data_IF_574348314079
#
_entry.id   IF_574348314079
#
_cell.length_a   1.000
_cell.length_b   1.000
_cell.length_c   1.000
_cell.angle_alpha   90.00
_cell.angle_beta   90.00
_cell.angle_gamma   90.00
#
_symmetry.space_group_name_H-M   'P 1'
#
loop_
_entity.id
_entity.type
_entity.pdbx_description
1 polymer ?
#
# COMPACT_ATOMS: atom_id res chain seq x y z
N UNK A 1 -25.75 21.05 9.52
CA UNK A 1 -26.96 19.77 9.80
C UNK A 1 -26.04 18.93 10.39
N UNK A 2 -26.81 18.21 11.34
CA UNK A 2 -26.13 16.59 11.95
C UNK A 2 -27.21 15.76 11.20
N UNK A 3 -26.42 14.81 10.94
CA UNK A 3 -27.38 13.74 10.81
C UNK A 3 -27.44 12.54 11.94
N UNK A 4 -28.71 12.85 12.12
CA UNK A 4 -29.20 12.01 13.74
C UNK A 4 -28.94 10.33 13.50
N UNK A 5 -28.65 9.77 14.21
CA UNK A 5 -28.41 8.23 14.56
C UNK A 5 -29.59 7.16 13.77
N UNK A 6 -30.98 7.88 13.79
CA UNK A 6 -31.52 7.48 12.77
C UNK A 6 -31.75 7.75 11.19
N UNK A 7 -31.55 9.19 10.99
CA UNK A 7 -30.87 9.42 9.74
C UNK A 7 -29.81 8.75 8.84
N UNK A 8 -28.70 7.86 9.95
CA UNK A 8 -27.78 7.56 9.46
C UNK A 8 -27.79 6.67 7.63
N UNK A 9 -28.90 5.87 8.40
CA UNK A 9 -29.47 4.52 7.29
C UNK A 9 -29.67 5.32 5.99
N UNK A 10 -30.86 5.99 5.86
CA UNK A 10 -31.05 7.46 4.78
C UNK A 10 -30.04 8.09 3.73
N UNK A 11 -29.06 8.54 4.80
CA UNK A 11 -27.99 9.30 4.37
C UNK A 11 -26.92 8.51 3.84
N UNK A 12 -26.98 7.04 4.31
CA UNK A 12 -26.37 6.10 3.44
C UNK A 12 -26.92 5.42 2.16
N UNK A 13 -28.01 5.45 2.03
CA UNK A 13 -28.56 5.59 0.42
C UNK A 13 -28.31 6.62 -0.59
N UNK A 14 -28.60 7.58 0.11
CA UNK A 14 -28.13 9.10 -0.64
C UNK A 14 -27.03 8.86 -1.08
N UNK A 15 -26.17 8.56 -0.13
CA UNK A 15 -24.19 8.89 -0.57
C UNK A 15 -24.63 7.51 -1.69
N UNK A 16 -24.65 6.27 -1.77
CA UNK A 16 -24.76 5.52 -2.39
C UNK A 16 -25.22 5.77 -3.78
N UNK A 17 -26.11 6.32 -3.80
CA UNK A 17 -26.47 6.56 -5.09
C UNK A 17 -25.84 7.53 -5.42
N UNK A 18 -25.24 8.86 -5.08
CA UNK A 18 -24.77 9.73 -5.31
C UNK A 18 -23.21 8.98 -6.41
N UNK A 19 -22.55 7.98 -5.20
CA UNK A 19 -21.17 7.48 -5.34
C UNK A 19 -21.60 6.51 -6.76
N UNK A 20 -22.61 6.35 -7.07
CA UNK A 20 -23.30 4.85 -8.46
C UNK A 20 -23.04 3.53 -7.45
N UNK A 21 -22.86 3.71 -6.06
CA UNK A 21 -22.01 2.57 -5.80
C UNK A 21 -20.71 2.01 -5.84
N UNK A 22 -20.15 2.96 -6.09
CA UNK A 22 -18.59 2.77 -6.56
C UNK A 22 -17.50 3.73 -4.59
N UNK A 23 -16.89 3.35 -4.51
CA UNK A 23 -15.94 3.52 -3.30
C UNK A 23 -15.06 4.72 -3.98
N UNK A 24 -15.10 5.68 -3.03
CA UNK A 24 -14.04 6.92 -4.18
C UNK A 24 -12.35 6.43 -3.54
N UNK A 25 -12.75 5.89 -2.85
CA UNK A 25 -10.70 5.23 -2.66
C UNK A 25 -10.16 4.75 -3.32
N UNK A 26 -10.80 3.38 -3.30
CA UNK A 26 -10.54 2.50 -4.36
C UNK A 26 -10.90 2.41 -5.78
N UNK A 27 -12.18 2.61 -5.97
CA UNK A 27 -12.74 2.80 -7.46
C UNK A 27 -13.86 1.68 -7.95
N UNK A 28 -13.64 1.08 -6.50
CA UNK A 28 -14.36 -0.42 -6.99
C UNK A 28 -16.04 -0.42 -6.59
N UNK A 29 -16.67 -1.48 -6.49
CA UNK A 29 -17.91 -1.49 -6.19
C UNK A 29 -18.46 -1.88 -4.86
N UNK A 30 -19.12 -1.11 -4.32
CA UNK A 30 -19.31 -1.22 -3.00
C UNK A 30 -20.43 -2.28 -2.52
N UNK A 31 -20.45 -3.39 -1.76
CA UNK A 31 -21.26 -4.49 -1.75
C UNK A 31 -22.58 -4.24 -1.59
N UNK A 32 -22.79 -3.55 -0.12
CA UNK A 32 -24.27 -3.11 0.13
C UNK A 32 -24.34 -1.62 0.77
N UNK A 33 -25.08 -1.16 0.80
CA UNK A 33 -25.55 0.45 1.64
C UNK A 33 -25.18 0.20 3.12
N UNK A 34 -25.12 -1.13 3.49
CA UNK A 34 -25.32 -1.57 5.05
C UNK A 34 -23.74 -1.68 5.67
N UNK A 35 -23.24 -2.82 4.35
CA UNK A 35 -21.94 -3.07 4.79
C UNK A 35 -21.14 -2.12 4.88
N UNK A 36 -21.50 -0.79 3.91
CA UNK A 36 -19.99 0.25 3.60
C UNK A 36 -20.03 1.53 5.11
N UNK A 37 -18.85 1.68 4.74
CA UNK A 37 -18.95 2.69 5.86
C UNK A 37 -19.26 4.51 5.96
N UNK A 38 -19.49 4.89 6.79
CA UNK A 38 -19.84 5.94 6.62
C UNK A 38 -18.79 6.79 7.04
N UNK A 39 -17.36 7.44 6.20
CA UNK A 39 -16.28 8.17 6.53
C UNK A 39 -16.35 9.76 6.82
N UNK A 40 -15.90 10.41 7.75
CA UNK A 40 -15.87 11.41 8.00
C UNK A 40 -14.57 12.24 8.57
N UNK A 41 -15.12 13.30 8.62
CA UNK A 41 -13.84 14.48 8.97
C UNK A 41 -13.84 14.13 11.05
N UNK A 42 -12.12 13.74 11.21
CA UNK A 42 -12.06 13.54 12.26
C UNK A 42 -11.65 14.93 12.81
N UNK A 43 -11.15 16.07 12.48
CA UNK A 43 -11.07 17.35 12.44
C UNK A 43 -12.61 18.31 13.29
N UNK A 44 -11.61 18.68 14.74
CA UNK A 44 -12.49 19.33 15.45
C UNK A 44 -12.93 20.99 15.14
N UNK A 45 -12.01 21.11 14.24
CA UNK A 45 -12.07 22.41 13.91
C UNK A 45 -11.61 23.43 12.41
N UNK A 46 -12.23 24.14 11.60
CA UNK A 46 -12.00 25.03 10.74
C UNK A 46 -13.28 23.76 9.89
N UNK A 47 -13.89 24.35 8.38
CA UNK A 47 -14.98 24.36 7.87
C UNK A 47 -14.98 22.46 6.91
N UNK A 48 -14.02 21.90 7.10
CA UNK A 48 -14.00 20.52 7.41
C UNK A 48 -14.44 19.70 8.91
N UNK A 49 -14.76 20.54 9.78
CA UNK A 49 -14.92 19.72 11.20
C UNK A 49 -16.23 18.34 11.30
N UNK A 50 -15.55 17.41 11.58
CA UNK A 50 -16.76 16.44 11.69
C UNK A 50 -17.77 15.93 10.14
N UNK A 51 -17.60 16.62 9.10
CA UNK A 51 -18.35 16.74 8.19
C UNK A 51 -18.32 15.07 7.56
N UNK A 52 -19.37 14.44 7.43
CA UNK A 52 -19.34 13.45 6.24
C UNK A 52 -18.98 13.13 4.75
N UNK A 53 -17.66 12.27 4.39
CA UNK A 53 -16.99 12.54 3.27
C UNK A 53 -17.58 11.45 1.83
N UNK A 54 -18.14 10.01 2.37
CA UNK A 54 -18.50 9.47 1.48
C UNK A 54 -18.83 8.16 2.06
N UNK A 55 -19.33 7.15 1.06
CA UNK A 55 -19.38 5.37 1.51
C UNK A 55 -18.51 4.85 1.22
N UNK A 56 -17.08 4.25 2.07
CA UNK A 56 -16.08 3.41 1.77
C UNK A 56 -16.50 2.27 1.82
N UNK A 57 -15.69 0.64 1.30
CA UNK A 57 -15.21 -0.34 1.64
C UNK A 57 -14.43 -0.27 3.67
N UNK A 58 -15.25 -1.10 4.16
CA UNK A 58 -14.77 -1.51 5.59
C UNK A 58 -12.93 -1.05 5.75
N UNK A 59 -12.46 -1.75 4.71
CA UNK A 59 -11.18 -1.86 4.25
C UNK A 59 -10.39 -0.77 3.89
N UNK A 60 -10.88 -0.01 2.98
CA UNK A 60 -10.83 1.67 3.07
C UNK A 60 -10.60 2.51 3.72
N UNK A 61 -11.51 2.39 4.41
CA UNK A 61 -11.98 2.96 6.31
C UNK A 61 -11.04 3.02 6.62
N UNK A 62 -10.80 1.78 7.06
CA UNK A 62 -9.67 1.26 7.98
C UNK A 62 -8.44 1.89 7.85
N UNK A 63 -7.71 1.57 6.19
CA UNK A 63 -6.52 1.81 5.74
C UNK A 63 -6.56 3.43 6.01
N UNK A 64 -7.23 4.29 5.46
CA UNK A 64 -7.26 5.94 5.53
C UNK A 64 -6.96 5.91 6.88
N UNK A 65 -8.02 5.30 7.79
CA UNK A 65 -7.78 5.77 9.56
C UNK A 65 -6.50 5.67 10.33
N UNK A 66 -5.60 4.31 9.26
CA UNK A 66 -4.18 4.14 9.97
C UNK A 66 -3.35 5.04 9.23
N UNK A 67 -3.12 4.96 8.29
CA UNK A 67 -2.85 6.23 7.39
C UNK A 67 -2.32 7.41 8.12
N UNK A 68 -3.58 8.19 8.28
CA UNK A 68 -3.72 9.23 9.36
C UNK A 68 -3.13 9.49 10.13
N UNK A 69 -3.35 8.29 11.18
CA UNK A 69 -2.59 7.59 12.61
C UNK A 69 -1.13 8.04 12.24
N UNK A 70 -0.65 6.98 11.26
CA UNK A 70 0.98 6.94 11.40
C UNK A 70 1.37 8.56 11.04
N UNK A 71 0.75 9.38 10.05
CA UNK A 71 1.58 10.36 9.45
C UNK A 71 1.13 11.14 10.87
N UNK A 72 -0.03 11.44 11.61
CA UNK A 72 -0.16 12.05 12.72
C UNK A 72 1.32 12.20 14.01
N UNK A 73 1.86 10.52 14.27
CA UNK A 73 2.66 10.11 14.91
C UNK A 73 4.12 10.36 14.26
N UNK A 74 4.20 11.03 12.82
CA UNK A 74 5.09 10.92 12.25
C UNK A 74 6.07 12.08 12.48
N UNK A 75 5.68 13.17 13.72
CA UNK A 75 6.52 14.42 13.68
C UNK A 75 6.53 15.24 12.33
N UNK A 76 5.77 14.24 11.06
CA UNK A 76 5.75 15.51 9.91
C UNK A 76 4.43 16.57 9.91
N UNK A 77 3.50 16.50 10.90
CA UNK A 77 2.43 17.10 10.74
C UNK A 77 3.04 19.16 11.32
N UNK A 78 3.96 18.67 11.61
CA UNK A 78 4.91 20.50 12.01
C UNK A 78 5.00 20.87 10.82
N UNK A 79 5.15 20.05 9.75
CA UNK A 79 6.11 20.79 8.67
C UNK A 79 5.15 20.46 7.21
N UNK A 80 4.40 19.56 7.08
CA UNK A 80 3.72 19.19 5.86
C UNK A 80 2.45 18.81 6.37
N UNK A 81 1.35 18.84 5.54
CA UNK A 81 -0.09 18.57 5.51
C UNK A 81 0.02 17.04 4.99
N UNK A 82 -1.03 16.19 5.66
CA UNK A 82 -0.84 14.91 5.12
C UNK A 82 -1.58 14.48 3.37
N UNK A 83 -2.23 15.90 3.22
CA UNK A 83 -2.65 15.90 1.46
C UNK A 83 -1.73 16.02 0.61
N UNK A 84 -0.81 17.13 1.00
CA UNK A 84 0.36 17.49 0.00
C UNK A 84 1.77 16.47 0.38
N UNK A 85 1.86 15.73 1.54
CA UNK A 85 2.63 14.55 1.62
C UNK A 85 2.16 13.60 0.67
N UNK A 86 0.86 13.27 0.63
CA UNK A 86 0.43 12.20 -0.28
C UNK A 86 0.38 12.35 -1.86
N UNK A 87 0.60 13.52 -2.06
CA UNK A 87 0.64 14.11 -3.47
C UNK A 87 2.09 13.99 -3.98
N UNK A 88 3.33 14.15 -3.05
CA UNK A 88 4.39 14.33 -3.10
C UNK A 88 5.18 12.96 -3.27
N UNK A 89 4.72 11.84 -2.82
CA UNK A 89 4.63 10.69 -2.49
C UNK A 89 4.22 9.83 -3.26
N UNK A 90 3.16 10.39 -4.24
CA UNK A 90 2.73 9.46 -5.13
C UNK A 90 4.11 9.91 -5.91
N UNK A 91 3.91 11.18 -6.55
CA UNK A 91 4.97 11.29 -7.63
C UNK A 91 6.60 10.97 -7.58
N UNK A 92 6.84 10.57 -6.17
CA UNK A 92 8.34 10.38 -5.96
C UNK A 92 8.16 9.01 -6.52
N UNK A 93 7.13 8.00 -5.80
CA UNK A 93 7.18 6.39 -5.89
C UNK A 93 6.51 5.81 -7.69
N UNK A 94 5.97 7.03 -8.58
CA UNK A 94 5.90 6.88 -9.71
C UNK A 94 6.78 7.29 -10.96
N UNK A 95 8.00 7.99 -10.55
CA UNK A 95 9.26 8.36 -11.07
C UNK A 95 9.62 7.05 -11.48
N UNK A 96 10.46 7.39 -12.62
CA UNK A 96 11.55 6.06 -12.79
C UNK A 96 12.90 6.35 -12.70
N UNK A 97 13.16 4.84 -11.59
CA UNK A 97 14.65 5.30 -11.24
C UNK A 97 15.27 3.86 -11.62
N UNK A 98 15.35 3.58 -12.80
CA UNK A 98 15.87 2.35 -13.92
C UNK A 98 16.88 2.46 -13.90
N UNK A 99 17.49 4.07 -14.02
CA UNK A 99 18.92 4.74 -14.04
C UNK A 99 19.76 4.80 -12.89
N UNK A 100 19.19 4.60 -11.79
CA UNK A 100 19.33 4.20 -10.16
C UNK A 100 20.44 3.14 -9.87
N UNK A 101 21.09 3.39 -9.10
CA UNK A 101 22.00 2.26 -8.57
C UNK A 101 21.28 1.75 -7.23
N UNK A 102 21.75 0.09 -7.36
CA UNK A 102 21.02 -0.77 -6.37
C UNK A 102 21.65 -0.25 -5.17
N UNK A 103 20.50 -0.43 -3.96
CA UNK A 103 20.94 -0.25 -2.57
C UNK A 103 21.75 -1.30 -2.16
N UNK A 104 22.80 -1.30 -1.25
CA UNK A 104 23.65 -2.60 -0.88
C UNK A 104 22.83 -3.33 0.09
N UNK A 105 21.16 -2.74 0.51
CA UNK A 105 20.64 -4.57 1.03
C UNK A 105 20.11 -5.35 0.05
N UNK A 106 19.75 -4.63 -1.06
CA UNK A 106 19.22 -5.61 -2.54
C UNK A 106 19.84 -7.00 -2.74
N UNK A 107 20.86 -6.75 -2.63
CA UNK A 107 21.42 -8.81 -2.53
C UNK A 107 21.02 -8.92 -1.33
N UNK A 108 21.21 -8.68 0.12
CA UNK A 108 20.52 -9.54 1.10
C UNK A 108 19.12 -10.02 0.85
N UNK A 109 18.10 -9.04 0.43
CA UNK A 109 16.74 -8.83 0.69
C UNK A 109 16.79 -10.43 -0.24
N UNK A 110 17.14 -10.02 -1.41
CA UNK A 110 17.20 -10.50 -2.92
C UNK A 110 17.34 -12.26 -2.44
N UNK A 111 18.51 -12.50 -2.19
CA UNK A 111 18.78 -13.68 -1.23
C UNK A 111 17.78 -14.44 0.01
N UNK A 112 17.46 -13.45 0.99
CA UNK A 112 15.94 -13.65 1.86
C UNK A 112 15.29 -13.72 1.63
N UNK A 113 14.79 -13.88 -0.08
CA UNK A 113 13.64 -14.16 -0.71
C UNK A 113 13.66 -15.65 -1.26
N UNK A 114 15.03 -15.79 -2.21
CA UNK A 114 15.14 -16.63 -2.34
C UNK A 114 15.30 -17.79 -1.68
N UNK A 115 16.05 -17.81 -0.58
CA UNK A 115 15.83 -18.89 0.87
C UNK A 115 14.56 -19.19 1.26
N UNK A 116 13.55 -18.65 0.96
CA UNK A 116 12.37 -19.08 1.17
C UNK A 116 11.38 -20.19 -0.08
N UNK A 117 12.29 -20.13 -0.77
CA UNK A 117 11.59 -20.63 -2.08
C UNK A 117 11.71 -22.08 -1.98
N UNK A 118 10.76 -22.62 -3.08
CA UNK A 118 10.71 -24.23 -3.20
C UNK A 118 12.21 -24.42 -3.42
N UNK A 119 12.65 -25.88 -3.62
CA UNK A 119 14.12 -26.15 -4.48
C UNK A 119 13.68 -26.23 -5.62
N UNK A 120 13.07 -26.30 -6.49
CA UNK A 120 11.82 -26.19 -7.53
C UNK A 120 12.23 -24.96 -8.26
N UNK A 121 11.82 -24.43 -7.36
CA UNK A 121 12.00 -22.42 -7.72
C UNK A 121 12.68 -22.22 -7.74
N UNK A 122 13.78 -22.78 -6.82
CA UNK A 122 15.56 -22.17 -6.62
C UNK A 122 15.93 -22.60 -7.88
N UNK A 123 16.26 -23.70 -8.18
CA UNK A 123 16.40 -24.66 -9.60
C UNK A 123 15.82 -23.63 -11.15
N UNK A 124 14.61 -23.16 -11.07
CA UNK A 124 13.99 -22.32 -12.40
C UNK A 124 14.88 -21.10 -12.17
N UNK A 125 15.01 -20.57 -10.86
CA UNK A 125 15.50 -19.28 -10.59
C UNK A 125 17.42 -19.01 -11.23
N UNK A 126 17.86 -20.05 -10.77
CA UNK A 126 19.19 -20.58 -10.83
C UNK A 126 19.36 -20.43 -12.81
N UNK A 127 18.58 -21.60 -12.83
CA UNK A 127 18.87 -21.51 -14.53
C UNK A 127 18.61 -20.08 -15.25
N UNK A 128 17.24 -19.35 -15.41
CA UNK A 128 17.27 -18.07 -15.58
C UNK A 128 18.35 -17.41 -15.37
N UNK A 129 18.61 -17.54 -15.14
CA UNK A 129 20.36 -16.19 -14.66
C UNK A 129 22.04 -17.15 -15.01
N UNK A 130 21.15 -18.17 -15.85
CA UNK A 130 22.67 -18.71 -16.60
C UNK A 130 23.72 -19.49 -15.29
N UNK A 131 23.14 -20.10 -14.53
CA UNK A 131 23.25 -20.75 -13.39
C UNK A 131 22.94 -22.01 -13.01
N UNK A 132 24.22 -22.87 -12.85
CA UNK A 132 24.01 -24.23 -12.42
C UNK A 132 23.27 -24.75 -10.80
N UNK A 133 22.19 -25.48 -10.30
CA UNK A 133 22.21 -25.64 -9.40
C UNK A 133 22.60 -26.68 -8.67
N UNK A 134 22.96 -26.56 -7.06
CA UNK A 134 24.04 -27.09 -6.38
C UNK A 134 23.55 -28.62 -6.18
N UNK A 135 23.46 -28.83 -5.18
CA UNK A 135 23.19 -30.32 -4.17
C UNK A 135 22.11 -30.23 -3.56
N UNK A 136 22.16 -29.16 -3.00
CA UNK A 136 21.48 -28.68 -1.59
C UNK A 136 20.58 -26.92 -1.93
N UNK A 137 19.90 -27.03 -0.82
CA UNK A 137 19.26 -25.71 -1.22
C UNK A 137 20.08 -24.15 -0.36
N UNK A 138 20.88 -25.24 0.42
CA UNK A 138 22.13 -24.14 0.98
C UNK A 138 23.06 -23.64 -0.14
N UNK A 139 23.42 -24.82 -1.08
CA UNK A 139 24.42 -24.68 -2.18
C UNK A 139 23.67 -23.95 -3.09
N UNK A 140 22.25 -24.06 -3.22
CA UNK A 140 21.63 -23.03 -4.47
C UNK A 140 22.09 -21.57 -3.89
N UNK A 141 21.30 -21.64 -2.55
CA UNK A 141 21.50 -20.13 -1.80
C UNK A 141 23.21 -19.47 -2.03
N UNK A 142 24.10 -20.06 -2.05
CA UNK A 142 25.36 -19.75 -2.20
C UNK A 142 26.04 -19.56 -3.34
N UNK A 143 25.44 -19.96 -4.83
CA UNK A 143 25.41 -19.74 -5.78
C UNK A 143 24.37 -18.24 -6.09
N UNK A 144 23.23 -18.78 -5.65
CA UNK A 144 22.67 -17.18 -6.11
C UNK A 144 23.19 -15.86 -5.79
N UNK A 145 23.82 -16.40 -4.04
CA UNK A 145 24.21 -14.70 -3.46
C UNK A 145 25.68 -13.95 -4.60
N UNK A 146 26.19 -15.51 -5.18
CA UNK A 146 27.36 -14.91 -5.88
C UNK A 146 26.95 -14.40 -7.32
N UNK A 147 26.19 -14.84 -8.21
CA UNK A 147 25.49 -14.59 -9.33
C UNK A 147 25.26 -12.95 -9.45
N UNK A 148 24.22 -12.83 -8.13
CA UNK A 148 23.64 -11.74 -8.21
C UNK A 148 24.04 -10.53 -7.69
N UNK A 149 25.51 -10.53 -7.18
CA UNK A 149 26.31 -9.68 -6.82
C UNK A 149 27.30 -9.47 -8.16
N UNK A 150 27.65 -10.70 -8.79
CA UNK A 150 28.42 -10.09 -9.83
C UNK A 150 27.86 -9.73 -11.16
N UNK A 151 26.14 -9.78 -11.00
CA UNK A 151 25.55 -9.10 -12.01
C UNK A 151 24.95 -7.72 -11.61
N UNK A 152 24.59 -7.56 -10.14
CA UNK A 152 24.43 -5.73 -9.96
C UNK A 152 25.26 -5.23 -9.36
N UNK A 153 26.85 -5.40 -8.88
CA UNK A 153 27.48 -4.83 -8.35
C UNK A 153 28.53 -4.38 -8.96
N UNK A 154 28.44 -4.36 -10.50
CA UNK A 154 29.19 -3.09 -11.76
C UNK A 154 28.34 -2.21 -11.83
#
# INVERSE_FOLDING_TARGET
MLVSIAEVKQYKETLYAQQNGICPLCNHELGSVNESHLDHSHDLTGNNAGKCRGLLHAQCNLLEGMIRHKFSRSGLTTKIELGVFFKNLTEYLLNDYGDKPYHPKFITDSVRKFSKSTRKDQKSILERLGALAGASKEEDIKIYRKTIKVLYAQ
#
